data_IF_897443096133
#
_entry.id   IF_897443096133
#
_cell.length_a   1.000
_cell.length_b   1.000
_cell.length_c   1.000
_cell.angle_alpha   90.00
_cell.angle_beta   90.00
_cell.angle_gamma   90.00
#
_symmetry.space_group_name_H-M   'P 1'
#
loop_
_entity.id
_entity.type
_entity.pdbx_description
1 polymer ?
#
# COMPACT_ATOMS: atom_id res chain seq x y z
N UNK A 1 -6.06 -9.48 18.17
CA UNK A 1 -7.46 -10.31 18.44
C UNK A 1 -8.77 -9.05 17.99
N UNK A 2 -8.79 -8.03 17.12
CA UNK A 2 -9.72 -7.12 16.92
C UNK A 2 -9.57 -6.62 15.19
N UNK A 3 -10.02 -7.65 14.28
CA UNK A 3 -10.12 -7.02 12.88
C UNK A 3 -11.43 -7.96 12.20
N UNK A 4 -12.68 -7.95 13.08
CA UNK A 4 -13.69 -8.48 12.44
C UNK A 4 -15.00 -7.37 12.65
N UNK A 5 -15.21 -6.66 11.69
CA UNK A 5 -16.75 -5.97 10.84
C UNK A 5 -16.03 -5.21 10.19
N UNK A 6 -15.95 -4.56 8.82
CA UNK A 6 -16.43 -4.63 7.98
C UNK A 6 -17.00 -5.01 6.59
N UNK A 7 -17.10 -5.73 6.38
CA UNK A 7 -17.89 -6.73 5.06
C UNK A 7 -19.66 -6.50 5.20
N UNK A 8 -19.18 -4.97 4.30
CA UNK A 8 -20.84 -5.40 3.56
C UNK A 8 -21.10 -4.24 2.87
N UNK A 9 -21.26 -4.53 1.50
CA UNK A 9 -22.07 -3.79 0.26
C UNK A 9 -20.35 -3.34 -0.19
N UNK A 10 -19.96 -4.05 -1.48
CA UNK A 10 -21.08 -4.12 -2.36
C UNK A 10 -20.50 -5.30 -3.44
N UNK A 11 -21.23 -6.52 -3.02
CA UNK A 11 -21.51 -7.46 -4.52
C UNK A 11 -22.62 -7.06 -5.28
N UNK A 12 -22.72 -6.63 -6.17
CA UNK A 12 -23.40 -6.72 -7.32
C UNK A 12 -22.70 -6.55 -8.61
N UNK A 13 -22.61 -7.04 -9.58
CA UNK A 13 -22.11 -6.83 -11.02
C UNK A 13 -21.07 -6.45 -11.62
N UNK A 14 -19.80 -7.23 -11.72
CA UNK A 14 -19.63 -7.70 -13.29
C UNK A 14 -19.24 -8.79 -13.30
N UNK A 15 -20.47 -9.37 -13.86
CA UNK A 15 -20.35 -11.02 -14.85
C UNK A 15 -19.68 -9.97 -16.24
N UNK A 16 -18.39 -11.45 -16.31
CA UNK A 16 -18.29 -12.68 -17.05
C UNK A 16 -16.89 -13.04 -17.00
N UNK A 17 -16.68 -14.04 -16.82
CA UNK A 17 -15.52 -15.18 -17.23
C UNK A 17 -14.20 -15.47 -16.57
N UNK A 18 -14.51 -17.10 -16.03
CA UNK A 18 -13.42 -17.75 -15.76
C UNK A 18 -13.10 -17.87 -14.50
N UNK A 19 -13.09 -18.82 -13.81
CA UNK A 19 -12.55 -19.36 -12.71
C UNK A 19 -11.80 -18.39 -11.59
N UNK A 20 -12.31 -18.03 -10.24
CA UNK A 20 -12.34 -19.03 -9.13
C UNK A 20 -11.38 -20.07 -8.87
N UNK A 21 -10.19 -19.00 -8.49
CA UNK A 21 -9.66 -19.39 -7.70
C UNK A 21 -9.78 -18.90 -6.12
N UNK A 22 -9.94 -20.12 -4.91
CA UNK A 22 -10.66 -19.59 -3.54
C UNK A 22 -9.76 -18.60 -2.93
N UNK A 23 -10.96 -18.08 -2.65
CA UNK A 23 -11.64 -17.97 -0.86
C UNK A 23 -11.03 -16.71 -0.23
N UNK A 24 -9.85 -16.54 -0.77
CA UNK A 24 -9.51 -15.21 -0.16
C UNK A 24 -9.80 -13.72 -1.03
N UNK A 25 -10.23 -12.26 -0.11
CA UNK A 25 -10.51 -11.18 -0.89
C UNK A 25 -8.80 -10.88 -2.04
N UNK A 26 -9.51 -10.35 -3.09
CA UNK A 26 -8.14 -9.92 -3.75
C UNK A 26 -8.11 -8.64 -3.67
N UNK A 27 -6.86 -8.25 -3.22
CA UNK A 27 -6.70 -6.44 -3.51
C UNK A 27 -7.49 -5.82 -4.19
N UNK A 28 -8.17 -5.02 -4.10
CA UNK A 28 -8.43 -4.12 -4.52
C UNK A 28 -7.74 -2.91 -4.97
N UNK A 29 -6.90 -2.80 -5.86
CA UNK A 29 -6.15 -1.62 -6.66
C UNK A 29 -7.04 0.03 -6.46
N UNK A 30 -8.29 -0.13 -7.04
CA UNK A 30 -8.97 1.16 -7.13
C UNK A 30 -9.57 1.13 -5.38
N UNK A 31 -9.85 0.87 -4.60
CA UNK A 31 -9.85 0.86 -3.18
C UNK A 31 -8.94 2.06 -2.45
N UNK A 32 -7.74 1.56 -3.03
CA UNK A 32 -6.43 1.56 -1.99
C UNK A 32 -6.24 2.83 -3.13
N UNK A 33 -6.13 3.25 -4.31
CA UNK A 33 -6.07 4.56 -5.19
C UNK A 33 -7.33 5.40 -4.63
N UNK A 34 -8.39 5.54 -3.81
CA UNK A 34 -9.25 5.92 -3.45
C UNK A 34 -8.81 6.38 -2.05
N UNK A 35 -8.37 5.89 -1.37
CA UNK A 35 -8.32 5.93 0.03
C UNK A 35 -6.86 7.21 -0.08
N UNK A 36 -6.15 6.89 -0.90
CA UNK A 36 -4.59 7.46 -1.19
C UNK A 36 -5.24 8.77 -1.74
N UNK A 37 -6.26 9.10 -2.60
CA UNK A 37 -6.86 10.59 -3.04
C UNK A 37 -7.45 11.10 -1.94
N UNK A 38 -8.14 10.34 -1.10
CA UNK A 38 -8.51 10.82 0.27
C UNK A 38 -7.83 11.45 0.93
N UNK A 39 -6.73 10.66 1.70
CA UNK A 39 -5.37 11.07 2.32
C UNK A 39 -4.93 12.00 1.33
N UNK A 40 -4.80 12.33 0.46
CA UNK A 40 -4.09 13.43 -0.27
C UNK A 40 -4.42 14.98 -0.91
N UNK A 41 -5.99 14.71 -0.22
CA UNK A 41 -6.83 15.74 0.50
C UNK A 41 -6.11 16.82 1.37
N UNK A 42 -6.00 15.71 2.49
CA UNK A 42 -5.48 16.77 3.72
C UNK A 42 -4.58 16.30 3.97
N UNK A 43 -3.30 15.96 3.20
CA UNK A 43 -1.84 15.95 3.46
C UNK A 43 -0.90 16.67 2.00
N UNK A 44 -1.90 17.50 1.00
CA UNK A 44 -0.82 18.76 0.30
C UNK A 44 -0.63 19.77 0.51
N UNK A 45 0.34 20.68 -0.24
CA UNK A 45 -0.28 21.80 0.90
C UNK A 45 -1.26 23.21 0.84
N UNK A 46 -2.05 22.62 0.43
CA UNK A 46 -3.27 23.43 0.49
C UNK A 46 -4.15 22.74 1.99
N UNK A 47 -4.24 21.68 2.01
CA UNK A 47 -4.91 20.49 2.98
C UNK A 47 -3.91 20.70 4.30
N UNK A 48 -2.67 20.78 4.71
CA UNK A 48 -1.72 20.24 5.20
C UNK A 48 -1.96 21.20 6.32
N UNK A 49 -2.48 20.34 7.87
CA UNK A 49 -2.05 21.35 8.66
C UNK A 49 -0.61 21.06 9.87
N UNK A 50 -0.03 21.90 10.16
CA UNK A 50 1.15 21.55 10.96
C UNK A 50 0.42 21.82 12.91
N UNK A 51 0.91 20.67 13.56
CA UNK A 51 1.22 20.67 14.66
C UNK A 51 1.74 21.73 15.45
N UNK A 52 1.05 22.09 16.82
CA UNK A 52 1.70 23.02 17.73
C UNK A 52 2.75 22.35 18.62
N UNK A 53 2.59 20.99 18.53
CA UNK A 53 3.43 20.79 19.16
C UNK A 53 4.99 20.43 18.06
N UNK A 54 6.11 20.91 18.59
CA UNK A 54 7.04 20.84 17.31
C UNK A 54 7.87 19.96 17.12
N UNK A 55 8.32 18.81 18.31
CA UNK A 55 8.61 17.88 18.14
C UNK A 55 7.44 16.66 17.11
N UNK A 56 6.10 16.48 17.52
CA UNK A 56 5.33 16.10 16.93
C UNK A 56 5.32 16.78 14.94
N UNK A 57 5.45 18.09 15.08
CA UNK A 57 5.24 18.34 13.80
C UNK A 57 6.40 17.45 13.01
N UNK A 58 7.42 17.94 13.36
CA UNK A 58 8.65 17.26 12.87
C UNK A 58 8.25 15.96 12.32
N UNK A 59 7.89 14.98 13.17
CA UNK A 59 7.75 13.34 12.47
C UNK A 59 6.60 13.51 11.91
N UNK A 60 5.82 13.78 11.82
CA UNK A 60 4.36 14.09 10.76
C UNK A 60 4.70 14.72 9.51
N UNK A 61 5.46 15.75 9.59
CA UNK A 61 5.95 16.30 8.50
C UNK A 61 6.89 15.49 7.27
N UNK A 62 7.48 14.55 8.18
CA UNK A 62 8.34 13.69 7.35
C UNK A 62 7.49 12.34 6.77
N UNK A 63 6.72 11.77 7.70
CA UNK A 63 5.58 10.85 7.16
C UNK A 63 4.58 11.33 6.13
N UNK A 64 4.20 12.86 5.92
CA UNK A 64 3.66 13.53 5.08
C UNK A 64 4.40 13.81 3.58
N UNK A 65 5.84 13.87 4.02
CA UNK A 65 6.93 14.16 2.50
C UNK A 65 6.81 12.24 2.55
N UNK A 66 6.89 11.50 3.05
CA UNK A 66 7.23 10.35 2.30
C UNK A 66 5.87 9.64 1.86
N UNK A 67 4.82 9.97 2.40
CA UNK A 67 3.52 10.01 1.48
C UNK A 67 3.46 10.40 0.25
N UNK A 68 3.49 11.68 0.01
CA UNK A 68 3.37 12.44 -0.58
C UNK A 68 4.16 11.97 -2.13
N UNK A 69 5.58 11.54 -1.91
CA UNK A 69 6.90 11.18 -2.93
C UNK A 69 5.81 9.77 -2.83
N UNK A 70 5.59 8.73 -2.18
CA UNK A 70 5.18 7.32 -2.17
C UNK A 70 4.37 7.12 -3.25
N UNK A 71 3.19 7.83 -3.30
CA UNK A 71 1.26 8.30 -3.63
C UNK A 71 2.04 7.79 -5.34
N UNK A 72 2.51 8.56 -5.79
CA UNK A 72 2.74 9.03 -7.07
C UNK A 72 3.14 7.22 -7.88
N UNK A 73 4.20 6.84 -7.17
CA UNK A 73 4.76 5.51 -7.62
C UNK A 73 4.06 4.52 -7.27
N UNK A 74 3.06 4.03 -6.44
CA UNK A 74 2.05 3.16 -6.21
C UNK A 74 0.98 3.43 -7.44
N UNK A 75 0.85 4.85 -7.74
CA UNK A 75 -0.10 4.65 -8.67
C UNK A 75 0.41 4.58 -9.96
N UNK A 76 1.36 4.54 -10.76
CA UNK A 76 1.98 4.28 -11.47
C UNK A 76 2.28 2.88 -11.31
N UNK A 77 2.71 1.98 -10.56
CA UNK A 77 2.37 0.42 -10.78
C UNK A 77 1.15 -0.01 -10.56
N UNK A 78 0.01 0.55 -10.12
CA UNK A 78 -1.28 0.39 -10.64
C UNK A 78 -1.81 0.03 -11.93
N UNK A 79 -1.63 1.64 -12.20
CA UNK A 79 -1.63 1.99 -13.83
C UNK A 79 -1.25 0.50 -14.50
N UNK A 80 -0.04 0.56 -14.63
CA UNK A 80 1.07 -0.57 -15.25
C UNK A 80 -0.34 -2.02 -15.26
N UNK A 81 -0.82 -2.42 -14.09
CA UNK A 81 -0.73 -3.57 -13.88
C UNK A 81 -2.63 -3.65 -13.92
N UNK A 82 -3.24 -2.34 -14.04
CA UNK A 82 -4.68 -2.39 -14.73
C UNK A 82 -4.28 -2.42 -16.14
N UNK A 83 -3.89 -1.88 -16.79
CA UNK A 83 -3.51 -1.83 -18.38
C UNK A 83 -3.24 -3.21 -18.83
N UNK A 84 -2.97 -4.64 -18.14
CA UNK A 84 -2.36 -5.35 -18.35
C UNK A 84 -3.91 -6.81 -17.49
N UNK A 85 -4.50 -7.64 -17.70
CA UNK A 85 -5.36 -8.15 -17.01
C UNK A 85 -5.32 -9.00 -16.44
N UNK A 86 -4.33 -9.91 -17.05
CA UNK A 86 -3.86 -10.99 -16.66
C UNK A 86 -2.36 -10.62 -15.34
N UNK A 87 -1.56 -9.69 -15.28
CA UNK A 87 -0.54 -9.70 -14.48
C UNK A 87 -1.62 -8.84 -13.79
N UNK A 88 -2.72 -7.53 -13.68
CA UNK A 88 -3.55 -7.74 -12.25
C UNK A 88 -4.33 -8.35 -11.67
N UNK A 89 -4.90 -9.28 -12.22
CA UNK A 89 -5.52 -10.34 -11.44
C UNK A 89 -3.76 -11.47 -10.32
N UNK A 90 -3.31 -11.23 -11.28
CA UNK A 90 -1.92 -12.14 -10.91
C UNK A 90 -1.54 -11.75 -9.36
N UNK A 91 -0.70 -10.65 -9.67
CA UNK A 91 -0.37 -9.57 -8.52
C UNK A 91 -1.58 -9.93 -7.39
N UNK A 92 -2.65 -9.07 -7.55
CA UNK A 92 -4.11 -8.85 -6.74
C UNK A 92 -4.21 -9.96 -6.19
N UNK A 93 -3.95 -11.25 -6.47
CA UNK A 93 -3.87 -12.58 -6.31
C UNK A 93 -2.93 -12.81 -5.07
N UNK A 94 -1.58 -12.41 -5.64
CA UNK A 94 -0.69 -13.22 -4.70
C UNK A 94 -0.75 -12.12 -3.53
N UNK A 95 -0.71 -10.49 -3.62
CA UNK A 95 -1.04 -9.74 -2.56
C UNK A 95 -1.68 -10.14 -1.46
N UNK A 96 -3.22 -10.50 -1.64
CA UNK A 96 -3.78 -11.07 -0.75
C UNK A 96 -3.47 -12.51 -0.17
N UNK A 97 -2.70 -13.42 -0.68
CA UNK A 97 -1.80 -14.80 -0.34
C UNK A 97 -0.85 -14.19 1.22
N UNK A 98 -1.47 -14.62 1.90
CA UNK A 98 -0.26 -14.84 3.21
C UNK A 98 0.65 -14.59 2.97
N UNK A 99 0.89 -16.39 2.62
CA UNK A 99 2.12 -17.06 2.61
C UNK A 99 2.74 -17.10 1.47
N UNK A 100 4.56 -17.61 1.07
CA UNK A 100 4.73 -17.51 0.14
C UNK A 100 4.24 -18.81 -0.43
N UNK A 101 4.06 -19.90 0.18
CA UNK A 101 3.60 -21.14 -0.51
C UNK A 101 2.10 -20.84 -0.70
N UNK A 102 1.25 -20.09 -0.63
CA UNK A 102 0.17 -19.67 -1.57
C UNK A 102 0.15 -18.89 -2.46
N UNK A 103 1.43 -17.86 -2.23
CA UNK A 103 1.59 -17.04 -3.60
C UNK A 103 2.37 -18.02 -4.53
N UNK A 104 2.87 -19.15 -4.11
CA UNK A 104 3.82 -19.80 -4.97
C UNK A 104 2.43 -20.53 -5.63
N UNK A 105 1.68 -21.31 -5.14
CA UNK A 105 0.76 -22.14 -5.93
C UNK A 105 -0.35 -21.48 -6.56
N UNK A 106 -0.56 -20.09 -6.56
CA UNK A 106 -1.08 -19.10 -7.40
C UNK A 106 -0.46 -19.11 -8.57
N UNK A 107 1.06 -19.01 -8.84
CA UNK A 107 1.87 -19.11 -10.07
C UNK A 107 2.14 -20.25 -10.71
N UNK A 108 1.77 -21.44 -10.20
CA UNK A 108 1.85 -22.70 -10.56
C UNK A 108 0.54 -23.06 -10.97
N UNK A 109 -0.88 -22.35 -10.93
CA UNK A 109 -1.85 -22.57 -11.24
C UNK A 109 -2.14 -22.19 -12.41
N UNK A 110 -1.18 -21.24 -12.86
CA UNK A 110 -0.49 -20.51 -13.78
C UNK A 110 -0.95 -21.57 -15.35
N UNK A 111 -1.77 -21.05 -16.25
CA UNK A 111 -1.67 -21.79 -17.94
C UNK A 111 -0.42 -21.41 -18.26
N UNK A 112 0.51 -22.15 -19.29
CA UNK A 112 1.71 -21.91 -19.87
C UNK A 112 1.72 -20.31 -20.60
N UNK A 113 0.59 -19.87 -21.20
CA UNK A 113 0.32 -18.08 -21.93
C UNK A 113 0.58 -17.55 -20.46
N UNK A 114 -0.46 -17.38 -19.42
CA UNK A 114 -0.01 -16.79 -18.09
C UNK A 114 0.84 -16.57 -17.57
N UNK A 115 2.00 -17.97 -17.44
CA UNK A 115 3.11 -17.96 -16.86
C UNK A 115 4.30 -17.08 -17.97
N UNK A 116 4.11 -17.63 -18.86
CA UNK A 116 4.63 -16.59 -20.18
C UNK A 116 4.68 -14.90 -20.32
N UNK A 117 3.16 -14.70 -19.94
CA UNK A 117 2.87 -13.28 -19.46
C UNK A 117 3.95 -12.82 -18.63
N UNK A 118 3.60 -13.15 -17.43
CA UNK A 118 4.36 -13.04 -16.03
C UNK A 118 5.65 -12.91 -16.08
N UNK A 119 6.34 -14.00 -16.58
CA UNK A 119 7.83 -14.22 -16.48
C UNK A 119 8.48 -13.06 -17.80
N UNK A 120 7.82 -12.73 -19.03
CA UNK A 120 8.18 -11.86 -19.63
C UNK A 120 7.88 -10.41 -18.85
N UNK A 121 7.19 -9.93 -18.24
CA UNK A 121 6.74 -9.02 -17.34
C UNK A 121 8.24 -8.81 -16.14
N UNK A 122 8.48 -9.49 -15.47
CA UNK A 122 9.31 -9.74 -14.38
C UNK A 122 10.57 -9.94 -15.11
N UNK A 123 10.93 -10.13 -16.18
CA UNK A 123 12.51 -10.01 -17.06
C UNK A 123 12.43 -8.63 -18.05
N UNK A 124 11.03 -7.75 -17.58
CA UNK A 124 11.26 -6.13 -18.48
C UNK A 124 12.12 -5.06 -17.59
N UNK A 125 12.53 -4.15 -18.58
CA UNK A 125 12.94 -2.80 -17.81
C UNK A 125 12.07 -2.41 -17.23
N UNK A 126 10.52 -2.51 -17.58
CA UNK A 126 9.41 -1.55 -16.44
C UNK A 126 9.22 -2.25 -15.22
N UNK A 127 9.25 -3.49 -14.75
CA UNK A 127 9.53 -4.18 -14.00
C UNK A 127 10.64 -3.92 -13.06
N UNK A 128 11.63 -3.82 -13.40
CA UNK A 128 13.06 -3.30 -12.99
C UNK A 128 12.83 -2.01 -11.98
N UNK A 129 12.40 -1.23 -13.14
CA UNK A 129 12.24 0.63 -12.53
C UNK A 129 11.19 0.37 -11.65
N UNK A 130 9.93 -0.28 -11.66
CA UNK A 130 8.97 -0.14 -10.87
C UNK A 130 9.61 -0.71 -9.47
N UNK A 131 9.88 -2.05 -9.43
CA UNK A 131 11.16 -2.40 -8.24
C UNK A 131 11.90 -1.64 -7.50
N UNK A 132 12.55 -0.82 -8.20
CA UNK A 132 13.76 -0.11 -7.60
C UNK A 132 12.67 0.95 -7.09
N UNK A 133 12.23 1.97 -7.85
CA UNK A 133 10.78 3.02 -7.40
C UNK A 133 9.87 2.22 -6.35
N UNK A 134 9.74 1.28 -5.84
CA UNK A 134 8.59 1.14 -5.26
C UNK A 134 10.12 0.68 -3.89
N UNK A 135 11.08 0.05 -4.10
CA UNK A 135 11.67 -0.46 -3.03
C UNK A 135 12.55 1.06 -2.40
N UNK A 136 12.96 1.86 -3.00
CA UNK A 136 13.20 3.56 -2.79
C UNK A 136 11.71 4.21 -1.41
N UNK A 137 10.43 3.81 -2.27
CA UNK A 137 9.46 4.49 -1.49
C UNK A 137 9.39 3.70 -0.11
N UNK A 138 9.38 2.10 -0.22
CA UNK A 138 9.11 1.61 0.96
C UNK A 138 10.66 1.87 2.23
N UNK A 139 11.68 2.06 1.49
CA UNK A 139 12.65 2.19 2.72
C UNK A 139 12.46 3.56 3.30
N UNK A 140 12.40 4.58 2.85
CA UNK A 140 11.93 6.01 3.14
C UNK A 140 9.94 6.00 3.85
N UNK A 141 9.68 5.30 3.74
CA UNK A 141 7.94 5.18 4.39
C UNK A 141 8.51 4.36 5.78
N UNK A 142 8.84 2.94 5.36
CA UNK A 142 9.33 2.02 6.56
C UNK A 142 10.46 3.13 7.65
N UNK A 143 11.16 3.64 7.66
CA UNK A 143 12.12 4.69 8.12
C UNK A 143 11.34 5.53 9.23
N UNK A 144 10.20 6.61 8.52
CA UNK A 144 9.76 7.54 8.74
C UNK A 144 7.96 6.85 9.93
N UNK A 145 7.38 5.91 9.49
CA UNK A 145 7.01 5.38 10.02
C UNK A 145 6.73 3.97 11.34
N UNK A 146 8.53 4.04 11.42
CA UNK A 146 8.88 3.32 12.38
C UNK A 146 9.98 4.36 13.74
N UNK A 147 9.81 6.16 12.88
CA UNK A 147 10.10 7.00 13.69
C UNK A 147 9.26 7.41 14.35
N UNK A 148 7.92 7.48 13.79
CA UNK A 148 7.03 8.22 14.32
C UNK A 148 5.68 7.45 15.25
N UNK A 149 5.92 6.10 14.87
CA UNK A 149 5.20 5.29 15.98
C UNK A 149 6.20 4.56 16.96
N UNK A 150 7.24 5.09 16.98
CA UNK A 150 8.52 5.15 18.49
C UNK A 150 7.95 6.34 19.52
N UNK A 151 7.46 7.15 18.75
CA UNK A 151 7.19 8.28 19.86
C UNK A 151 5.68 8.18 20.69
N UNK A 152 5.98 8.65 21.92
CA UNK A 152 4.70 8.68 23.11
C UNK A 152 3.86 10.03 22.63
N UNK A 153 2.91 9.80 21.85
CA UNK A 153 2.45 11.09 21.16
C UNK A 153 1.32 11.51 22.28
N UNK A 154 1.03 10.84 23.00
CA UNK A 154 -0.09 11.01 24.44
C UNK A 154 0.98 11.79 25.23
N UNK A 155 2.05 11.75 25.52
CA UNK A 155 2.60 12.51 26.68
C UNK A 155 3.16 13.83 25.88
N UNK A 156 3.58 13.87 24.58
CA UNK A 156 3.47 14.69 23.78
C UNK A 156 2.21 16.25 24.25
N UNK A 157 1.72 15.09 23.99
CA UNK A 157 0.10 16.25 23.62
C UNK A 157 -0.13 16.78 25.18
N UNK A 158 0.25 16.21 26.38
CA UNK A 158 -0.73 16.40 27.49
C UNK A 158 -0.02 17.83 28.06
N UNK A 159 0.69 18.36 27.19
CA UNK A 159 0.43 20.31 27.61
C UNK A 159 -0.26 20.87 26.74
N UNK A 160 -0.97 20.48 25.82
CA UNK A 160 -2.05 21.20 25.29
C UNK A 160 -3.11 21.70 25.63
N UNK A 161 -3.59 22.88 25.16
CA UNK A 161 -4.69 23.44 26.42
C UNK A 161 -6.07 22.59 25.10
N UNK A 162 -7.09 22.04 26.15
CA UNK A 162 -8.17 21.36 25.69
C UNK A 162 -8.47 21.82 24.42
N UNK A 163 -8.68 22.66 24.17
CA UNK A 163 -9.17 23.85 22.97
C UNK A 163 -8.55 23.28 21.72
N UNK A 164 -7.22 22.61 21.88
CA UNK A 164 -6.21 22.39 20.41
C UNK A 164 -6.24 20.61 20.66
N UNK A 165 -6.11 20.02 22.00
CA UNK A 165 -6.25 18.84 21.95
C UNK A 165 -6.92 17.58 20.86
N UNK A 166 -8.15 18.16 20.52
CA UNK A 166 -8.74 17.47 19.65
C UNK A 166 -8.32 17.54 18.23
N UNK A 167 -7.86 18.61 18.04
CA UNK A 167 -6.97 19.16 17.00
C UNK A 167 -5.89 18.45 16.49
N UNK A 168 -4.91 18.34 17.52
CA UNK A 168 -3.68 17.67 17.48
C UNK A 168 -4.30 15.67 17.66
N UNK A 169 -5.08 15.71 18.57
CA UNK A 169 -5.51 13.99 17.83
C UNK A 169 -5.97 13.70 16.45
N UNK A 170 -6.45 14.60 15.94
CA UNK A 170 -7.22 14.61 14.47
C UNK A 170 -5.66 14.48 13.63
N UNK A 171 -5.20 15.55 13.77
CA UNK A 171 -3.30 15.33 13.39
C UNK A 171 -2.28 13.85 13.45
N UNK A 172 -2.42 13.47 14.24
CA UNK A 172 -1.97 12.10 14.60
C UNK A 172 -2.60 10.90 13.93
N UNK A 173 -4.21 10.68 13.87
CA UNK A 173 -4.26 9.92 13.27
C UNK A 173 -4.39 10.24 11.85
N UNK A 174 -4.50 11.30 10.91
CA UNK A 174 -4.44 11.33 9.96
C UNK A 174 -2.93 10.95 9.80
N UNK A 175 -1.48 11.16 10.55
CA UNK A 175 -0.38 10.67 10.07
C UNK A 175 -0.15 8.99 10.51
N UNK A 176 -1.22 8.42 11.12
CA UNK A 176 -1.38 7.07 11.34
C UNK A 176 -1.88 6.76 9.81
N UNK A 177 -3.03 7.12 9.68
CA UNK A 177 -3.52 6.50 8.27
C UNK A 177 -2.97 6.58 6.79
N UNK A 178 -1.82 7.81 7.00
CA UNK A 178 -0.74 7.45 6.01
C UNK A 178 0.25 6.56 6.41
N UNK A 179 0.76 5.95 7.41
CA UNK A 179 1.68 5.22 7.65
C UNK A 179 0.82 4.02 7.19
N UNK A 180 0.05 3.92 7.58
CA UNK A 180 -1.16 2.10 7.14
C UNK A 180 -1.52 2.10 5.95
N UNK A 181 -1.61 3.52 5.11
CA UNK A 181 -1.36 3.79 3.36
C UNK A 181 -0.16 2.79 3.40
N UNK A 182 0.82 3.40 3.49
CA UNK A 182 2.26 3.37 2.59
C UNK A 182 2.88 1.56 2.75
N UNK A 183 1.97 1.03 4.21
CA UNK A 183 2.08 0.07 4.52
C UNK A 183 1.73 -1.21 3.43
N UNK A 184 0.01 -0.76 3.37
CA UNK A 184 -0.47 -1.46 2.53
C UNK A 184 -0.59 -1.49 0.70
N UNK A 185 0.04 -0.36 0.77
CA UNK A 185 0.54 0.15 -0.79
C UNK A 185 2.24 -0.34 -0.58
N UNK A 186 2.95 0.45 -0.86
CA UNK A 186 4.15 0.13 -1.06
C UNK A 186 4.98 -0.68 -0.72
N UNK A 187 4.91 -0.44 0.61
CA UNK A 187 5.89 -2.04 1.11
C UNK A 187 5.32 -3.12 0.93
N UNK A 188 4.00 -3.22 1.07
CA UNK A 188 3.38 -4.86 0.38
C UNK A 188 3.45 -4.29 -0.77
N UNK A 189 3.40 -3.78 -2.00
CA UNK A 189 3.76 -3.68 -3.49
C UNK A 189 5.02 -4.67 -3.29
N UNK A 190 6.55 -4.16 -3.09
CA UNK A 190 7.56 -3.74 -2.47
C UNK A 190 7.76 -5.25 -2.63
N UNK A 191 7.03 -6.15 -1.23
CA UNK A 191 7.57 -7.04 -0.82
C UNK A 191 6.56 -8.64 -1.79
N UNK A 192 5.77 -8.11 -1.91
CA UNK A 192 4.74 -9.10 -2.97
C UNK A 192 6.00 -9.07 -4.67
N UNK A 193 6.55 -8.15 -4.61
CA UNK A 193 7.36 -8.29 -6.25
C UNK A 193 8.80 -8.79 -5.52
N UNK A 194 9.25 -9.14 -4.94
CA UNK A 194 10.48 -9.72 -4.58
C UNK A 194 9.70 -11.42 -4.40
N UNK A 195 8.93 -11.48 -3.74
CA UNK A 195 9.00 -12.81 -3.84
C UNK A 195 8.03 -13.47 -5.16
N UNK A 196 7.63 -12.56 -5.86
CA UNK A 196 7.04 -13.21 -7.31
C UNK A 196 8.70 -13.08 -8.31
N UNK A 197 9.34 -12.22 -7.63
CA UNK A 197 10.42 -12.21 -8.85
C UNK A 197 11.24 -13.28 -8.45
N UNK A 198 11.19 -14.28 -7.46
CA UNK A 198 11.84 -15.64 -6.96
C UNK A 198 11.37 -16.59 -8.14
N UNK A 199 10.30 -16.55 -7.38
CA UNK A 199 9.22 -17.74 -8.30
C UNK A 199 10.07 -18.09 -10.16
N UNK A 200 10.31 -17.36 -10.77
CA UNK A 200 10.96 -17.08 -12.20
C UNK A 200 12.20 -17.26 -11.66
N UNK A 201 12.80 -17.20 -10.89
CA UNK A 201 14.75 -17.15 -10.57
C UNK A 201 14.61 -18.52 -10.17
N UNK A 202 13.75 -19.59 -10.21
CA UNK A 202 14.07 -21.14 -9.26
C UNK A 202 14.21 -21.96 -10.37
N UNK A 203 14.27 -22.02 -11.67
CA UNK A 203 14.64 -23.05 -12.98
C UNK A 203 16.15 -22.73 -13.19
#
# INVERSE_FOLDING_TARGET
MKKTLLAMVFATSMVSGCSMIGGQEAVSYEDLRNEGTELYAVSNTEGYQPSTVKELEVARFSVNTAFLAAKPVYERYTDELLSTPELGNYFAATEAAETEEEKLAIYEALTPEQKETVDNFMESSIADEMMSGLGEAATVALSNASHFLALDTTSMISGVEFSQLMAETDLIETTIEQVDYLDSTIVSAYQNYKIVSAFNSAE
#
